data_IF_816606011896
#
_entry.id   IF_816606011896
#
_cell.length_a   1.000
_cell.length_b   1.000
_cell.length_c   1.000
_cell.angle_alpha   90.00
_cell.angle_beta   90.00
_cell.angle_gamma   90.00
#
_symmetry.space_group_name_H-M   'P 1'
#
loop_
_entity.id
_entity.type
_entity.pdbx_description
1 polymer ?
#
# COMPACT_ATOMS: atom_id res chain seq x y z
N UNK A 1 -13.13 -9.48 -24.55
CA UNK A 1 -11.77 -9.74 -24.98
C UNK A 1 -11.35 -10.90 -25.90
N UNK A 2 -12.14 -11.99 -24.76
CA UNK A 2 -11.84 -13.45 -25.16
C UNK A 2 -12.01 -14.24 -25.78
N UNK A 3 -11.41 -15.26 -26.91
CA UNK A 3 -12.47 -15.86 -27.90
C UNK A 3 -12.55 -17.33 -27.11
N UNK A 4 -14.18 -17.70 -27.58
CA UNK A 4 -14.64 -18.95 -27.05
C UNK A 4 -13.76 -20.05 -26.67
N UNK A 5 -13.28 -20.45 -27.91
CA UNK A 5 -12.69 -21.63 -28.18
C UNK A 5 -10.60 -21.68 -28.63
N UNK A 6 -10.62 -20.36 -27.36
CA UNK A 6 -9.11 -20.01 -27.87
C UNK A 6 -8.92 -19.73 -26.78
N UNK A 7 -7.23 -20.28 -25.91
CA UNK A 7 -6.79 -19.35 -25.10
C UNK A 7 -5.85 -18.93 -25.52
N UNK A 8 -5.40 -17.77 -24.81
CA UNK A 8 -4.62 -16.32 -24.74
C UNK A 8 -3.38 -16.24 -24.39
N UNK A 9 -2.06 -15.91 -24.93
CA UNK A 9 -0.80 -15.92 -23.83
C UNK A 9 -0.25 -14.54 -24.18
N UNK A 10 -0.44 -13.72 -22.96
CA UNK A 10 0.09 -12.72 -22.99
C UNK A 10 1.42 -12.39 -22.19
N UNK A 11 2.70 -11.87 -22.90
CA UNK A 11 3.75 -11.27 -21.79
C UNK A 11 3.38 -10.02 -21.04
N UNK A 12 3.24 -10.30 -19.88
CA UNK A 12 2.81 -9.77 -18.82
C UNK A 12 4.42 -8.84 -18.30
N UNK A 13 3.94 -7.35 -17.73
CA UNK A 13 5.24 -7.04 -17.33
C UNK A 13 4.67 -5.67 -16.85
N UNK A 14 4.95 -5.52 -15.13
CA UNK A 14 4.53 -4.65 -14.56
C UNK A 14 5.86 -4.01 -13.94
N UNK A 15 6.21 -2.54 -13.49
CA UNK A 15 6.96 -1.84 -12.98
C UNK A 15 6.75 -0.77 -12.21
N UNK A 16 7.23 -0.69 -10.70
CA UNK A 16 6.92 0.47 -9.88
C UNK A 16 8.05 0.81 -10.09
N UNK A 17 8.13 2.68 -9.97
CA UNK A 17 9.53 3.46 -9.95
C UNK A 17 9.52 4.56 -9.40
N UNK A 18 10.42 4.64 -8.09
CA UNK A 18 10.43 5.40 -7.58
C UNK A 18 11.71 6.04 -7.85
N UNK A 19 11.79 7.51 -7.56
CA UNK A 19 12.82 8.28 -7.51
C UNK A 19 13.24 9.33 -7.58
N UNK A 20 13.98 10.26 -7.47
CA UNK A 20 14.10 11.77 -7.79
C UNK A 20 14.27 12.28 -9.14
N UNK A 21 13.94 13.01 -9.98
CA UNK A 21 14.44 13.69 -11.33
C UNK A 21 15.37 14.70 -11.09
N UNK A 22 15.60 15.45 -10.20
CA UNK A 22 17.27 16.15 -9.48
C UNK A 22 18.06 15.33 -8.14
N UNK A 23 19.25 15.83 -7.81
CA UNK A 23 20.16 15.95 -8.97
C UNK A 23 21.11 15.04 -9.40
N UNK A 24 20.74 13.98 -9.69
CA UNK A 24 21.21 12.40 -10.08
C UNK A 24 19.50 11.63 -10.11
N UNK A 25 19.67 11.12 -11.39
CA UNK A 25 18.56 9.83 -11.45
C UNK A 25 18.98 8.53 -11.00
N UNK A 26 18.71 8.50 -9.78
CA UNK A 26 18.66 7.34 -9.21
C UNK A 26 17.17 6.65 -8.78
N UNK A 27 17.04 5.52 -8.59
CA UNK A 27 15.67 4.80 -8.61
C UNK A 27 15.59 3.41 -7.84
N UNK A 28 14.52 3.42 -7.20
CA UNK A 28 14.36 2.22 -6.56
C UNK A 28 13.16 1.88 -7.79
N UNK A 29 13.50 0.27 -8.10
CA UNK A 29 12.57 -0.11 -8.98
C UNK A 29 12.28 -1.74 -8.39
N UNK A 30 10.58 -1.70 -8.19
CA UNK A 30 10.19 -3.29 -8.53
C UNK A 30 9.54 -3.95 -9.81
N UNK A 31 9.99 -5.24 -10.39
CA UNK A 31 9.49 -5.12 -12.02
C UNK A 31 8.99 -6.84 -11.30
N UNK A 32 7.93 -6.72 -12.28
CA UNK A 32 7.32 -8.20 -12.22
C UNK A 32 7.11 -8.22 -14.06
N UNK A 33 7.48 -9.47 -14.25
CA UNK A 33 7.31 -10.35 -15.41
C UNK A 33 7.17 -11.68 -15.52
N UNK A 34 5.76 -12.25 -16.16
CA UNK A 34 5.20 -13.56 -16.31
C UNK A 34 4.40 -13.68 -17.67
N UNK A 35 4.28 -14.89 -17.70
CA UNK A 35 3.52 -15.36 -19.02
C UNK A 35 1.80 -15.31 -18.61
N UNK A 36 1.15 -14.46 -18.90
CA UNK A 36 -0.69 -14.66 -18.48
C UNK A 36 -1.33 -14.90 -19.28
N UNK A 37 -1.75 -16.04 -18.61
CA UNK A 37 -2.46 -17.15 -19.22
C UNK A 37 -4.34 -17.00 -19.38
N UNK A 38 -5.37 -16.51 -20.58
CA UNK A 38 -6.83 -16.43 -20.40
C UNK A 38 -7.18 -17.84 -21.12
N UNK A 39 -7.55 -18.50 -20.41
CA UNK A 39 -8.19 -19.87 -20.53
C UNK A 39 -9.35 -19.52 -20.78
N UNK A 40 -10.80 -19.72 -22.02
CA UNK A 40 -12.05 -20.22 -21.67
C UNK A 40 -12.59 -21.11 -20.48
N UNK A 41 -13.60 -21.14 -19.58
CA UNK A 41 -14.31 -21.95 -19.00
C UNK A 41 -15.59 -22.40 -19.55
N UNK A 42 -15.88 -23.54 -19.78
CA UNK A 42 -17.17 -23.90 -19.90
C UNK A 42 -18.25 -23.99 -18.57
N UNK A 43 -19.48 -24.59 -19.00
CA UNK A 43 -20.41 -23.86 -17.47
C UNK A 43 -20.97 -22.65 -17.49
N UNK A 44 -20.73 -21.61 -18.17
CA UNK A 44 -20.76 -20.03 -17.80
C UNK A 44 -22.55 -19.70 -18.18
N UNK A 45 -23.05 -19.70 -17.25
CA UNK A 45 -24.67 -19.21 -17.95
C UNK A 45 -24.73 -17.94 -18.35
N UNK A 46 -25.02 -17.69 -19.71
CA UNK A 46 -25.27 -16.76 -20.47
C UNK A 46 -23.78 -15.64 -20.35
N UNK A 47 -22.87 -15.61 -19.38
CA UNK A 47 -22.10 -14.89 -19.42
C UNK A 47 -20.32 -15.11 -19.63
N UNK A 48 -19.09 -14.82 -20.23
CA UNK A 48 -18.20 -14.96 -20.70
C UNK A 48 -17.12 -15.14 -19.60
N UNK A 49 -16.68 -16.99 -19.24
CA UNK A 49 -15.70 -16.81 -18.17
C UNK A 49 -14.46 -17.17 -18.58
N UNK A 50 -13.60 -16.65 -17.73
CA UNK A 50 -12.08 -17.21 -18.41
C UNK A 50 -11.47 -17.16 -16.94
N UNK A 51 -10.46 -18.45 -17.14
CA UNK A 51 -9.64 -18.69 -15.88
C UNK A 51 -8.21 -18.14 -16.32
N UNK A 52 -7.43 -17.06 -15.53
CA UNK A 52 -7.10 -16.48 -15.56
C UNK A 52 -5.17 -16.86 -15.11
N UNK A 53 -4.15 -17.08 -14.86
CA UNK A 53 -3.09 -17.63 -14.63
C UNK A 53 -1.65 -16.70 -14.72
N UNK A 54 -1.10 -16.47 -14.05
CA UNK A 54 0.39 -16.45 -14.45
C UNK A 54 0.84 -17.45 -14.25
N UNK A 55 2.09 -17.99 -15.21
CA UNK A 55 3.12 -18.59 -15.59
C UNK A 55 4.62 -17.58 -15.71
N UNK A 56 5.69 -18.76 -15.01
CA UNK A 56 6.90 -18.40 -15.02
C UNK A 56 7.31 -16.90 -14.53
N UNK A 57 6.23 -16.05 -13.85
CA UNK A 57 6.54 -15.45 -12.68
C UNK A 57 8.52 -15.47 -12.74
N UNK A 58 8.94 -13.73 -12.37
CA UNK A 58 10.05 -13.60 -12.50
C UNK A 58 9.69 -12.22 -11.91
N UNK A 59 10.38 -11.83 -10.88
CA UNK A 59 10.67 -10.68 -9.70
C UNK A 59 12.15 -10.16 -10.00
N UNK A 60 11.87 -8.96 -10.35
CA UNK A 60 13.18 -7.85 -10.07
C UNK A 60 13.20 -6.87 -9.19
N UNK A 61 14.55 -6.30 -8.86
CA UNK A 61 14.54 -5.21 -8.16
C UNK A 61 15.73 -4.43 -8.58
N UNK A 62 15.61 -2.67 -8.42
CA UNK A 62 16.81 -2.02 -8.50
C UNK A 62 16.66 -1.22 -7.43
N UNK A 63 17.95 -0.67 -7.26
CA UNK A 63 18.44 0.64 -6.06
C UNK A 63 19.54 0.89 -6.44
N UNK A 64 19.23 2.38 -6.85
CA UNK A 64 20.63 2.50 -7.72
C UNK A 64 20.54 3.69 -9.37
N UNK A 65 21.48 3.99 -9.97
CA UNK A 65 21.21 4.60 -10.94
C UNK A 65 20.24 4.21 -11.81
N UNK A 66 19.55 4.65 -12.53
CA UNK A 66 18.55 4.08 -13.41
C UNK A 66 19.30 3.50 -14.42
N UNK A 67 19.71 3.76 -15.10
CA UNK A 67 21.05 2.56 -16.24
C UNK A 67 21.03 1.59 -15.98
N UNK A 68 21.14 1.39 -14.92
CA UNK A 68 21.55 -0.01 -14.49
C UNK A 68 20.80 -1.44 -14.55
N UNK A 69 20.99 -2.76 -14.59
CA UNK A 69 19.45 -3.68 -14.82
C UNK A 69 19.28 -4.21 -13.63
N UNK A 70 18.08 -4.13 -13.28
CA UNK A 70 17.51 -5.25 -12.17
C UNK A 70 18.30 -6.27 -12.35
N UNK A 71 18.40 -6.43 -10.94
CA UNK A 71 18.83 -7.90 -10.47
C UNK A 71 17.59 -8.57 -9.88
N UNK A 72 17.64 -9.98 -9.87
CA UNK A 72 16.43 -10.79 -9.86
C UNK A 72 16.13 -10.79 -8.05
N UNK A 73 14.87 -10.95 -7.85
CA UNK A 73 14.27 -11.20 -6.26
C UNK A 73 14.07 -12.51 -5.81
N UNK A 74 14.74 -12.71 -4.89
CA UNK A 74 14.02 -14.04 -3.91
C UNK A 74 12.65 -14.14 -3.27
N UNK A 75 12.15 -13.91 -3.62
CA UNK A 75 10.33 -13.26 -3.08
C UNK A 75 9.55 -14.97 -3.39
N UNK A 76 8.85 -15.09 -2.62
CA UNK A 76 8.02 -15.94 -2.54
C UNK A 76 6.79 -15.30 -3.38
N UNK A 77 6.49 -15.97 -4.62
CA UNK A 77 5.48 -15.59 -5.53
C UNK A 77 4.12 -16.83 -5.62
N UNK A 78 4.41 -18.07 -4.59
CA UNK A 78 3.66 -19.31 -4.66
C UNK A 78 1.92 -18.50 -5.18
N UNK A 79 1.48 -17.53 -4.50
CA UNK A 79 0.26 -17.48 -4.45
C UNK A 79 -0.41 -16.71 -5.68
N UNK A 80 0.93 -16.03 -6.08
CA UNK A 80 0.43 -15.07 -7.46
C UNK A 80 0.16 -16.28 -9.17
N UNK A 81 0.97 -17.95 -8.55
CA UNK A 81 0.28 -18.98 -9.26
C UNK A 81 -0.90 -19.19 -9.57
N UNK A 82 -1.55 -18.91 -8.15
CA UNK A 82 -2.75 -19.49 -8.38
C UNK A 82 -3.59 -18.91 -9.30
N UNK A 83 -4.22 -19.85 -10.06
CA UNK A 83 -5.62 -18.96 -10.94
C UNK A 83 -6.97 -18.11 -10.44
N UNK A 84 -7.69 -17.27 -11.06
CA UNK A 84 -8.56 -16.53 -10.86
C UNK A 84 -9.47 -16.10 -11.96
N UNK A 85 -10.75 -16.55 -11.41
CA UNK A 85 -12.04 -16.25 -12.53
C UNK A 85 -12.68 -15.05 -12.59
N UNK A 86 -12.15 -14.53 -14.12
CA UNK A 86 -13.15 -13.10 -14.39
C UNK A 86 -14.73 -14.15 -14.99
N UNK A 87 -16.11 -13.19 -14.73
CA UNK A 87 -17.16 -13.67 -15.45
C UNK A 87 -17.14 -12.00 -15.88
N UNK A 88 -17.42 -11.86 -17.71
CA UNK A 88 -17.55 -10.82 -17.97
C UNK A 88 -19.04 -10.85 -18.62
N UNK A 89 -20.14 -9.28 -18.55
CA UNK A 89 -20.76 -9.44 -19.27
C UNK A 89 -20.80 -8.08 -20.19
N UNK A 90 -20.99 -8.10 -21.53
CA UNK A 90 -20.75 -7.08 -22.41
C UNK A 90 -19.43 -6.42 -22.44
N UNK A 91 -18.02 -7.48 -22.03
CA UNK A 91 -17.09 -7.11 -21.80
C UNK A 91 -16.67 -6.22 -20.53
N UNK A 92 -17.36 -5.86 -19.72
CA UNK A 92 -18.05 -5.48 -18.27
C UNK A 92 -17.44 -6.76 -17.40
N UNK A 93 -16.54 -6.28 -16.53
CA UNK A 93 -16.44 -7.64 -15.08
C UNK A 93 -17.75 -7.71 -14.62
N UNK A 94 -18.43 -8.32 -13.92
CA UNK A 94 -19.24 -8.60 -13.27
C UNK A 94 -19.38 -9.05 -11.93
N UNK A 95 -18.46 -10.39 -11.83
CA UNK A 95 -17.78 -10.95 -10.83
C UNK A 95 -16.44 -11.47 -11.16
N UNK A 96 -15.75 -11.73 -9.46
CA UNK A 96 -14.26 -12.27 -9.41
C UNK A 96 -14.32 -13.69 -8.84
N UNK A 97 -13.83 -14.99 -9.15
CA UNK A 97 -13.76 -15.97 -7.99
C UNK A 97 -12.19 -15.66 -7.97
N UNK A 98 -11.51 -16.37 -6.80
CA UNK A 98 -10.28 -16.74 -6.38
C UNK A 98 -10.13 -18.00 -5.40
N UNK A 99 -9.07 -18.86 -5.02
CA UNK A 99 -9.38 -19.93 -4.02
C UNK A 99 -9.28 -19.52 -3.16
N UNK A 100 -9.53 -20.49 -2.17
CA UNK A 100 -10.10 -19.94 -0.74
C UNK A 100 -8.23 -20.14 0.12
N UNK A 101 -7.54 -20.58 -0.73
CA UNK A 101 -6.12 -20.33 0.18
C UNK A 101 -5.26 -19.38 -0.89
N UNK A 102 -5.86 -18.01 -1.22
CA UNK A 102 -4.86 -17.54 -1.93
C UNK A 102 -4.74 -16.15 -0.92
N UNK A 103 -4.01 -15.57 -0.90
CA UNK A 103 -3.56 -14.49 -0.35
C UNK A 103 -3.66 -13.07 -0.66
N UNK A 104 -4.18 -11.67 0.48
CA UNK A 104 -5.10 -11.14 0.12
C UNK A 104 -4.27 -9.98 -0.77
N UNK A 105 -2.91 -10.18 -0.74
CA UNK A 105 -2.00 -8.95 -1.48
C UNK A 105 -1.69 -9.64 -2.83
N UNK A 106 -1.67 -11.45 -3.38
CA UNK A 106 -2.01 -11.66 -4.49
C UNK A 106 -3.58 -11.70 -4.96
N UNK A 107 -4.90 -11.64 -4.66
CA UNK A 107 -6.17 -10.74 -4.93
C UNK A 107 -5.87 -9.80 -5.13
N UNK A 108 -5.49 -9.12 -4.59
CA UNK A 108 -5.39 -7.57 -4.98
C UNK A 108 -4.88 -6.97 -6.31
N UNK A 109 -3.33 -7.92 -6.42
CA UNK A 109 -2.60 -7.80 -7.92
C UNK A 109 -3.59 -8.44 -8.73
N UNK A 110 -4.29 -9.86 -8.83
CA UNK A 110 -5.35 -10.28 -9.83
C UNK A 110 -6.48 -9.61 -9.80
N UNK A 111 -7.02 -8.81 -8.88
CA UNK A 111 -8.31 -7.44 -9.16
C UNK A 111 -7.79 -6.39 -10.00
N UNK A 112 -6.77 -6.15 -9.95
CA UNK A 112 -5.65 -4.89 -10.91
C UNK A 112 -5.68 -5.80 -12.39
N UNK A 113 -5.17 -6.94 -12.51
CA UNK A 113 -5.29 -7.42 -13.94
C UNK A 113 -6.03 -7.40 -14.33
N UNK A 114 -7.22 -8.32 -13.62
CA UNK A 114 -8.39 -8.44 -14.24
C UNK A 114 -8.93 -6.94 -14.58
N UNK A 115 -8.98 -5.75 -13.64
CA UNK A 115 -9.26 -4.28 -14.41
C UNK A 115 -9.10 -3.76 -15.54
N UNK A 116 -7.83 -4.19 -15.65
CA UNK A 116 -7.47 -4.02 -17.42
C UNK A 116 -7.99 -4.79 -18.74
N UNK A 117 -8.72 -5.89 -18.33
CA UNK A 117 -9.61 -6.73 -19.10
C UNK A 117 -11.04 -5.75 -19.72
N UNK A 118 -11.21 -5.05 -18.72
CA UNK A 118 -12.28 -4.54 -18.43
C UNK A 118 -12.82 -3.10 -19.86
N UNK A 119 -13.29 -3.11 -20.44
CA UNK A 119 -13.94 -2.10 -21.67
C UNK A 119 -15.21 -2.18 -22.01
N UNK A 120 -15.76 -1.13 -21.16
CA UNK A 120 -17.31 -0.89 -22.03
C UNK A 120 -17.32 0.10 -23.09
N UNK A 121 -16.84 -0.97 -24.28
CA UNK A 121 -17.35 -0.19 -25.44
C UNK A 121 -18.71 -0.21 -26.07
N UNK A 122 -19.70 0.91 -25.70
CA UNK A 122 -20.87 1.11 -26.28
C UNK A 122 -20.66 1.31 -28.09
N UNK A 123 -22.05 1.43 -28.46
CA UNK A 123 -21.97 1.57 -29.88
C UNK A 123 -21.76 2.93 -30.12
N UNK A 124 -22.34 4.00 -29.27
CA UNK A 124 -21.80 5.75 -29.16
C UNK A 124 -20.01 5.89 -29.40
N UNK A 125 -19.61 5.25 -29.35
CA UNK A 125 -18.14 5.26 -29.13
C UNK A 125 -17.72 5.00 -30.43
N UNK A 126 -18.19 4.29 -31.23
CA UNK A 126 -17.87 3.77 -32.75
C UNK A 126 -18.48 4.84 -33.53
N UNK A 127 -19.48 5.36 -33.72
CA UNK A 127 -20.21 6.28 -34.18
C UNK A 127 -19.85 7.87 -34.24
N UNK A 128 -18.18 8.18 -34.17
CA UNK A 128 -17.35 9.00 -34.52
C UNK A 128 -17.51 10.42 -33.73
N UNK A 129 -19.04 10.05 -33.04
CA UNK A 129 -19.63 11.76 -32.77
C UNK A 129 -19.40 12.12 -31.14
N UNK A 130 -18.95 11.06 -30.74
CA UNK A 130 -18.71 11.25 -28.92
C UNK A 130 -17.24 11.25 -28.88
N UNK A 131 -16.31 12.05 -28.99
CA UNK A 131 -15.44 12.07 -28.93
C UNK A 131 -14.79 11.94 -26.95
N UNK A 132 -15.55 12.09 -25.82
CA UNK A 132 -15.49 11.57 -25.28
C UNK A 132 -16.82 10.70 -24.11
N UNK A 133 -16.72 9.53 -24.17
CA UNK A 133 -17.85 8.49 -23.34
C UNK A 133 -17.29 8.76 -21.81
N UNK A 134 -17.64 9.52 -20.80
CA UNK A 134 -17.75 9.08 -19.29
C UNK A 134 -18.53 8.43 -18.87
N UNK A 135 -18.35 7.59 -18.24
CA UNK A 135 -19.33 6.66 -17.71
C UNK A 135 -18.13 6.19 -15.91
N UNK A 136 -19.00 5.78 -15.34
CA UNK A 136 -18.68 5.10 -14.35
C UNK A 136 -18.52 3.90 -14.27
N UNK A 137 -17.18 3.37 -13.99
CA UNK A 137 -16.46 1.73 -13.88
C UNK A 137 -16.10 1.56 -12.21
N UNK A 138 -16.37 0.09 -12.30
CA UNK A 138 -15.62 -0.01 -10.93
C UNK A 138 -14.43 -0.76 -11.37
N UNK A 139 -13.15 -0.23 -10.84
CA UNK A 139 -11.82 -0.44 -10.63
C UNK A 139 -11.11 -0.94 -9.21
N UNK A 140 -10.08 -1.14 -9.37
CA UNK A 140 -9.06 -1.43 -8.23
C UNK A 140 -8.73 -0.06 -6.95
N UNK A 141 -9.32 1.02 -7.82
CA UNK A 141 -9.39 2.50 -7.02
C UNK A 141 -10.95 2.48 -6.37
N UNK A 142 -11.94 1.37 -6.55
CA UNK A 142 -13.27 2.10 -6.56
C UNK A 142 -13.76 1.96 -7.69
N UNK A 143 -14.82 3.14 -7.86
CA UNK A 143 -15.98 3.22 -9.11
C UNK A 143 -15.23 4.74 -9.18
N UNK A 144 -15.06 4.92 -10.18
CA UNK A 144 -14.28 5.79 -11.14
C UNK A 144 -14.76 6.33 -12.31
N UNK A 145 -15.02 7.47 -12.62
CA UNK A 145 -15.22 8.61 -13.54
C UNK A 145 -14.06 8.23 -14.61
N UNK A 146 -14.54 7.61 -16.15
CA UNK A 146 -13.62 7.25 -16.99
C UNK A 146 -14.02 8.00 -18.38
N UNK A 147 -12.81 8.42 -19.03
CA UNK A 147 -12.96 8.97 -20.64
C UNK A 147 -12.73 7.87 -21.67
N UNK A 148 -13.31 7.23 -22.30
CA UNK A 148 -12.77 6.59 -23.52
C UNK A 148 -12.38 7.48 -24.65
N UNK A 149 -11.24 7.20 -25.46
CA UNK A 149 -10.84 8.05 -26.89
C UNK A 149 -10.62 7.06 -27.82
N UNK A 150 -11.44 6.77 -28.67
CA UNK A 150 -10.81 6.30 -30.06
C UNK A 150 -10.03 7.19 -30.68
N UNK A 151 -9.04 6.85 -30.87
CA UNK A 151 -7.93 7.04 -31.92
C UNK A 151 -8.53 7.00 -33.65
N UNK A 152 -8.31 8.27 -34.36
CA UNK A 152 -9.03 8.10 -35.50
C UNK A 152 -8.73 7.57 -36.61
N UNK A 153 -9.68 6.14 -36.84
CA UNK A 153 -9.55 4.79 -37.76
C UNK A 153 -10.62 5.25 -38.86
N UNK A 154 -10.13 4.80 -39.71
CA UNK A 154 -11.25 4.43 -40.85
C UNK A 154 -12.36 3.33 -40.51
N UNK A 155 -13.55 3.69 -40.59
CA UNK A 155 -14.74 2.84 -40.43
C UNK A 155 -14.42 1.35 -40.50
N UNK A 156 -13.83 1.52 -41.99
CA UNK A 156 -13.33 -0.69 -42.24
C UNK A 156 -12.41 -1.09 -41.75
N UNK A 157 -11.75 -0.13 -40.74
CA UNK A 157 -10.60 -0.90 -40.28
C UNK A 157 -11.04 -1.81 -38.87
N UNK A 158 -10.68 -2.89 -38.82
CA UNK A 158 -10.35 -3.84 -37.62
C UNK A 158 -9.68 -3.55 -36.60
N UNK A 159 -8.73 -3.14 -36.84
CA UNK A 159 -7.77 -2.47 -35.79
C UNK A 159 -7.80 -1.41 -35.32
N UNK A 160 -8.06 -1.21 -34.60
CA UNK A 160 -7.81 0.21 -33.37
C UNK A 160 -7.35 0.35 -32.10
N UNK A 161 -6.98 1.95 -31.88
CA UNK A 161 -6.62 2.44 -30.55
C UNK A 161 -7.63 2.80 -29.89
N UNK A 162 -7.86 2.57 -28.25
CA UNK A 162 -8.15 2.90 -27.52
C UNK A 162 -7.83 3.33 -26.34
N UNK A 163 -7.90 4.70 -25.94
CA UNK A 163 -7.39 4.74 -24.43
C UNK A 163 -8.31 5.35 -23.79
N UNK A 164 -8.41 5.03 -22.67
CA UNK A 164 -8.76 5.09 -21.16
C UNK A 164 -7.78 5.38 -20.41
N UNK A 165 -8.74 6.88 -20.00
CA UNK A 165 -8.57 8.20 -19.03
C UNK A 165 -8.86 8.05 -17.65
N UNK A 166 -8.57 7.96 -16.17
CA UNK A 166 -8.94 8.29 -15.33
C UNK A 166 -8.23 9.55 -14.81
N UNK A 167 -8.87 10.39 -13.49
CA UNK A 167 -8.05 10.84 -12.39
C UNK A 167 -8.14 10.01 -10.81
N UNK A 168 -7.47 9.78 -10.46
CA UNK A 168 -7.41 9.28 -9.11
C UNK A 168 -8.42 9.53 -7.72
N UNK A 169 -8.24 10.96 -8.15
CA UNK A 169 -8.75 11.98 -6.83
C UNK A 169 -10.43 11.88 -7.09
N UNK A 170 -10.96 11.77 -8.10
CA UNK A 170 -12.21 11.23 -8.71
C UNK A 170 -12.92 10.04 -8.52
N UNK A 171 -12.21 9.03 -7.87
CA UNK A 171 -12.79 7.52 -7.42
C UNK A 171 -12.89 7.21 -6.06
N UNK A 172 -13.83 6.63 -5.77
CA UNK A 172 -14.72 6.50 -4.55
C UNK A 172 -13.69 5.65 -3.40
N UNK A 173 -12.73 4.95 -3.81
CA UNK A 173 -12.02 3.95 -2.86
C UNK A 173 -10.07 4.60 -3.64
N UNK A 174 -10.08 6.15 -3.68
CA UNK A 174 -8.94 6.51 -3.27
C UNK A 174 -7.79 7.26 -2.07
N UNK A 175 -7.70 6.02 -0.96
CA UNK A 175 -7.11 6.94 0.33
C UNK A 175 -5.54 7.53 0.27
N UNK A 176 -5.42 8.73 0.20
CA UNK A 176 -4.18 9.04 0.66
C UNK A 176 -4.29 9.47 2.08
N UNK A 177 -3.67 8.46 2.75
CA UNK A 177 -3.27 8.80 3.90
C UNK A 177 -2.28 10.05 4.20
N UNK A 178 -2.82 10.58 5.11
CA UNK A 178 -2.01 11.80 5.57
C UNK A 178 -1.78 11.84 7.34
N UNK A 179 -0.11 11.62 7.48
CA UNK A 179 -0.02 11.99 8.73
C UNK A 179 1.10 13.01 9.08
N UNK A 180 0.80 13.98 9.25
CA UNK A 180 1.37 15.29 10.00
C UNK A 180 1.67 15.78 11.91
N UNK A 181 2.75 16.13 11.49
CA UNK A 181 2.51 16.71 13.24
C UNK A 181 1.77 17.68 13.61
N UNK A 182 0.70 17.30 14.51
CA UNK A 182 -0.80 18.46 14.81
C UNK A 182 0.05 20.00 15.34
N UNK A 183 0.36 20.52 14.23
CA UNK A 183 1.05 22.00 15.46
C UNK A 183 0.16 22.91 14.84
N UNK A 184 -0.35 23.88 15.93
CA UNK A 184 -1.35 24.62 16.33
C UNK A 184 -0.77 26.31 15.46
N UNK A 185 0.86 25.93 15.03
CA UNK A 185 1.42 27.15 14.54
C UNK A 185 1.55 26.91 13.22
N UNK A 186 0.55 26.73 12.27
CA UNK A 186 0.44 26.73 10.73
C UNK A 186 1.98 27.56 10.04
N UNK A 187 1.99 26.39 9.95
CA UNK A 187 3.87 26.53 8.99
C UNK A 187 3.52 27.58 7.85
N UNK A 188 4.57 28.61 7.55
CA UNK A 188 4.78 29.68 6.66
C UNK A 188 4.77 28.74 5.20
N UNK A 189 5.39 27.43 5.27
CA UNK A 189 5.47 26.90 4.31
C UNK A 189 4.35 26.12 3.93
N UNK A 190 4.01 26.43 2.98
CA UNK A 190 2.73 25.18 1.96
C UNK A 190 3.07 23.82 2.28
N UNK A 191 2.12 23.24 2.49
CA UNK A 191 2.34 21.68 3.14
C UNK A 191 3.10 21.28 1.46
N UNK A 192 3.78 19.85 1.36
CA UNK A 192 4.29 19.25 0.46
C UNK A 192 2.71 18.66 -0.03
N UNK A 193 2.50 19.10 -1.63
CA UNK A 193 1.18 18.66 -2.18
C UNK A 193 1.76 17.34 -3.03
N UNK A 194 0.72 16.19 -2.64
CA UNK A 194 0.98 14.97 -3.35
C UNK A 194 0.22 15.02 -4.72
N UNK A 195 0.57 15.49 -5.59
CA UNK A 195 -0.33 15.82 -7.02
C UNK A 195 -0.74 13.78 -7.60
N UNK A 196 -1.29 13.10 -7.88
CA UNK A 196 -1.76 12.17 -8.45
C UNK A 196 -1.59 12.42 -9.90
N UNK A 197 -1.17 11.89 -10.91
CA UNK A 197 -1.17 11.97 -12.11
C UNK A 197 -2.34 11.06 -12.64
N UNK A 198 -2.35 11.41 -13.89
CA UNK A 198 -3.62 10.78 -14.62
C UNK A 198 -3.32 9.32 -14.87
N UNK A 199 -4.01 8.34 -14.83
CA UNK A 199 -3.87 6.91 -15.13
C UNK A 199 -4.35 6.84 -16.59
N UNK A 200 -3.42 6.70 -17.39
CA UNK A 200 -4.19 6.31 -18.69
C UNK A 200 -3.67 4.60 -19.12
N UNK A 201 -4.44 4.26 -20.17
CA UNK A 201 -4.33 2.92 -20.68
C UNK A 201 -4.66 2.91 -22.27
N UNK A 202 -3.55 2.76 -22.49
CA UNK A 202 -3.70 2.24 -24.35
C UNK A 202 -4.16 0.85 -24.35
N UNK A 203 -5.00 0.47 -25.61
CA UNK A 203 -5.27 -0.59 -26.13
C UNK A 203 -5.12 -0.78 -27.38
N UNK A 204 -4.27 -1.62 -28.01
CA UNK A 204 -4.51 -1.89 -29.76
C UNK A 204 -5.66 -3.16 -29.81
N UNK A 205 -6.48 -2.79 -30.44
CA UNK A 205 -7.78 -4.02 -30.14
C UNK A 205 -8.03 -4.41 -31.98
N UNK A 206 -8.25 -5.68 -31.86
CA UNK A 206 -8.69 -5.95 -33.08
C UNK A 206 -10.41 -6.48 -33.02
N UNK A 207 -11.25 -5.99 -33.81
CA UNK A 207 -12.54 -6.10 -34.19
C UNK A 207 -12.87 -7.61 -34.88
N UNK A 208 -13.25 -8.44 -33.97
CA UNK A 208 -14.48 -10.00 -35.24
C UNK A 208 -15.59 -9.46 -35.67
N UNK A 209 -16.68 -10.30 -35.66
CA UNK A 209 -17.50 -10.29 -35.74
C UNK A 209 -18.53 -10.90 -34.40
N UNK A 210 -18.18 -11.49 -33.63
CA UNK A 210 -18.43 -12.05 -32.80
C UNK A 210 -17.59 -11.69 -31.18
N UNK A 211 -16.78 -11.28 -31.39
CA UNK A 211 -15.54 -10.79 -30.14
C UNK A 211 -14.40 -9.26 -30.40
N UNK A 212 -13.96 -8.61 -29.60
CA UNK A 212 -12.80 -8.03 -29.68
C UNK A 212 -11.72 -9.23 -29.19
N UNK A 213 -10.56 -8.76 -29.75
CA UNK A 213 -9.63 -9.39 -29.24
C UNK A 213 -8.79 -8.33 -28.87
N UNK A 214 -7.75 -8.28 -27.99
CA UNK A 214 -6.81 -7.28 -27.76
C UNK A 214 -5.72 -7.62 -27.78
N UNK A 215 -4.47 -7.15 -28.24
CA UNK A 215 -3.56 -7.14 -28.63
C UNK A 215 -2.58 -6.52 -27.88
N UNK A 216 -2.74 -5.46 -27.93
CA UNK A 216 -1.82 -5.13 -26.11
C UNK A 216 -2.17 -4.27 -25.40
N UNK A 217 -1.97 -3.68 -24.34
CA UNK A 217 -2.36 -3.22 -23.40
C UNK A 217 -1.16 -2.35 -22.64
N UNK A 218 -1.40 -0.81 -22.97
CA UNK A 218 0.09 0.01 -21.96
C UNK A 218 -0.69 0.96 -20.99
N UNK A 219 -0.54 0.68 -19.74
CA UNK A 219 -1.15 1.21 -18.52
C UNK A 219 0.79 2.00 -18.00
N UNK A 220 0.22 3.32 -18.01
CA UNK A 220 0.84 4.31 -16.61
C UNK A 220 -0.23 5.21 -15.75
N UNK A 221 0.83 5.48 -14.87
CA UNK A 221 0.19 6.03 -13.76
C UNK A 221 1.46 6.51 -12.60
N UNK A 222 0.80 7.37 -11.86
CA UNK A 222 2.15 7.72 -10.64
C UNK A 222 1.42 9.11 -10.23
N UNK A 223 2.36 9.13 -9.00
CA UNK A 223 2.19 10.27 -8.42
C UNK A 223 3.47 11.61 -7.83
N UNK A 224 3.47 12.45 -8.04
CA UNK A 224 4.34 13.47 -8.13
C UNK A 224 4.73 14.23 -6.65
N UNK A 225 5.68 14.15 -5.98
CA UNK A 225 5.57 15.24 -4.70
C UNK A 225 6.71 16.13 -5.21
N UNK A 226 5.58 17.29 -4.93
CA UNK A 226 5.85 18.75 -5.73
C UNK A 226 7.42 19.06 -5.03
N UNK A 227 7.64 18.97 -3.81
CA UNK A 227 8.66 19.71 -2.89
C UNK A 227 10.29 19.40 -2.97
N UNK A 228 10.39 18.30 -3.79
CA UNK A 228 11.43 17.46 -3.64
C UNK A 228 12.31 17.00 -4.96
N UNK A 229 11.68 16.98 -6.17
CA UNK A 229 11.23 16.86 -7.46
C UNK A 229 11.12 15.04 -7.51
N UNK A 230 10.60 14.60 -6.68
CA UNK A 230 10.49 12.74 -6.49
C UNK A 230 8.64 12.75 -6.89
N UNK A 231 9.12 11.23 -7.40
CA UNK A 231 8.18 10.64 -8.06
C UNK A 231 8.07 8.86 -7.31
N UNK A 232 6.53 8.76 -8.08
CA UNK A 232 6.01 7.14 -8.24
C UNK A 232 5.33 7.14 -8.95
N UNK A 233 6.18 5.90 -10.41
CA UNK A 233 5.68 5.67 -11.65
C UNK A 233 5.38 4.62 -11.00
N UNK A 234 3.92 3.79 -12.04
CA UNK A 234 3.57 2.74 -12.11
C UNK A 234 3.27 2.99 -13.72
N UNK A 235 3.61 1.44 -14.44
CA UNK A 235 4.23 0.95 -15.80
C UNK A 235 3.93 -0.34 -15.79
N UNK A 236 2.39 -0.67 -16.53
CA UNK A 236 2.20 -2.26 -16.98
C UNK A 236 2.21 -2.18 -18.30
N UNK A 237 2.31 -3.31 -18.90
CA UNK A 237 2.26 -3.71 -20.29
C UNK A 237 1.46 -5.45 -20.64
N UNK A 238 0.73 -5.60 -21.39
CA UNK A 238 0.57 -6.83 -22.20
C UNK A 238 0.66 -7.29 -23.04
N UNK A 239 1.15 -8.12 -23.59
CA UNK A 239 1.63 -8.07 -25.22
C UNK A 239 0.88 -9.47 -25.49
N UNK A 240 0.33 -9.64 -26.69
CA UNK A 240 -0.46 -10.59 -27.19
C UNK A 240 0.56 -11.68 -27.81
N UNK A 241 1.86 -12.91 -27.08
CA UNK A 241 2.75 -13.37 -27.80
C UNK A 241 1.73 -14.54 -28.45
N UNK A 242 0.91 -15.13 -28.04
CA UNK A 242 0.53 -16.20 -29.34
C UNK A 242 -1.46 -16.99 -28.91
N UNK A 243 -2.36 -16.77 -29.48
CA UNK A 243 -3.38 -17.69 -29.60
C UNK A 243 -3.47 -18.87 -30.32
N UNK A 244 -3.97 -19.42 -29.52
CA UNK A 244 -4.07 -21.19 -29.82
C UNK A 244 -5.20 -21.82 -29.76
N UNK A 245 -5.91 -22.63 -30.40
CA UNK A 245 -6.72 -23.48 -30.19
C UNK A 245 -7.15 -24.50 -28.90
N UNK A 246 -8.27 -23.99 -28.06
CA UNK A 246 -8.08 -25.24 -27.08
C UNK A 246 -9.79 -25.40 -26.69
N UNK A 247 -10.31 -26.37 -25.93
CA UNK A 247 -11.45 -26.62 -25.58
C UNK A 247 -11.39 -26.08 -24.26
N UNK A 248 -12.92 -25.21 -23.72
CA UNK A 248 -12.90 -24.85 -22.16
C UNK A 248 -12.40 -25.54 -21.55
N UNK A 249 -12.23 -24.95 -20.15
CA UNK A 249 -11.69 -26.02 -19.21
C UNK A 249 -12.93 -26.10 -18.24
N UNK A 250 -13.06 -26.76 -17.44
CA UNK A 250 -14.08 -27.04 -16.20
C UNK A 250 -13.72 -26.27 -15.10
N UNK A 251 -14.38 -25.35 -14.56
CA UNK A 251 -13.78 -24.37 -13.21
C UNK A 251 -13.39 -25.53 -12.10
N UNK A 252 -12.54 -25.23 -11.17
CA UNK A 252 -11.42 -25.79 -10.26
C UNK A 252 -12.55 -25.95 -8.92
N UNK A 253 -12.34 -26.95 -8.17
CA UNK A 253 -13.58 -27.24 -7.08
C UNK A 253 -12.81 -26.18 -6.28
N UNK A 254 -11.90 -25.54 -6.30
CA UNK A 254 -10.97 -24.82 -5.08
C UNK A 254 -11.65 -23.43 -4.76
N UNK A 255 -12.43 -23.11 -5.98
CA UNK A 255 -12.80 -21.73 -6.17
C UNK A 255 -13.96 -21.26 -5.04
N UNK A 256 -13.84 -19.84 -4.79
CA UNK A 256 -14.14 -19.99 -3.48
C UNK A 256 -15.85 -19.78 -4.09
N UNK A 257 -16.86 -20.35 -3.13
CA UNK A 257 -18.66 -20.37 -3.42
C UNK A 257 -19.12 -18.95 -3.61
N UNK A 258 -18.35 -17.88 -2.90
CA UNK A 258 -19.02 -16.87 -2.84
C UNK A 258 -18.78 -15.91 -4.36
N UNK A 259 -18.97 -14.90 -4.69
CA UNK A 259 -18.93 -14.25 -5.98
C UNK A 259 -18.33 -12.47 -5.40
N UNK A 260 -17.19 -12.17 -6.29
CA UNK A 260 -16.69 -11.40 -5.57
C UNK A 260 -17.27 -10.05 -6.52
N UNK A 261 -17.86 -9.04 -6.23
CA UNK A 261 -18.43 -8.06 -7.03
C UNK A 261 -17.46 -6.63 -6.42
N UNK A 262 -16.87 -6.61 -5.51
CA UNK A 262 -15.62 -5.61 -5.44
C UNK A 262 -14.33 -5.78 -5.82
N UNK A 263 -14.11 -4.66 -6.69
CA UNK A 263 -12.58 -4.88 -7.44
C UNK A 263 -12.09 -3.95 -6.90
N UNK A 264 -12.56 -2.99 -5.84
CA UNK A 264 -11.57 -2.20 -5.45
C UNK A 264 -10.13 -2.75 -4.34
N UNK A 265 -9.61 -2.27 -4.30
CA UNK A 265 -8.41 -2.41 -3.44
C UNK A 265 -8.93 -2.57 -1.97
N UNK A 266 -8.27 -3.66 -1.55
CA UNK A 266 -8.60 -3.60 0.15
C UNK A 266 -7.51 -4.09 0.81
N UNK A 267 -6.79 -2.94 1.70
CA UNK A 267 -6.03 -3.09 2.74
C UNK A 267 -5.35 -4.30 3.19
N UNK A 268 -4.56 -4.98 3.67
CA UNK A 268 -3.70 -5.82 4.25
C UNK A 268 -4.42 -6.25 5.71
N UNK A 269 -5.27 -7.52 5.88
CA UNK A 269 -5.77 -7.40 7.55
C UNK A 269 -4.19 -7.52 8.36
N UNK A 270 -4.28 -6.58 9.22
CA UNK A 270 -3.01 -6.68 9.91
C UNK A 270 -1.62 -5.73 9.65
N UNK A 271 -1.94 -5.16 8.40
CA UNK A 271 -1.28 -3.82 8.00
C UNK A 271 -2.52 -2.94 8.82
N UNK A 272 -1.84 -2.40 10.22
CA UNK A 272 -2.39 -1.37 10.76
C UNK A 272 -2.10 -0.49 10.25
N UNK A 273 -2.91 0.61 9.63
CA UNK A 273 -3.02 2.16 8.62
C UNK A 273 -1.79 2.85 9.54
N UNK A 274 -1.14 2.52 10.90
CA UNK A 274 0.31 2.99 11.45
C UNK A 274 1.62 2.47 10.60
N UNK A 275 1.61 1.58 10.02
CA UNK A 275 2.41 1.02 8.86
C UNK A 275 2.89 1.46 7.64
N UNK A 276 2.46 2.85 7.77
CA UNK A 276 3.09 3.63 6.57
C UNK A 276 4.78 4.62 6.56
N UNK A 277 5.43 3.22 6.59
CA UNK A 277 6.72 3.84 6.61
C UNK A 277 7.83 2.75 5.81
N UNK A 278 7.43 2.34 4.63
CA UNK A 278 8.35 1.46 3.92
C UNK A 278 8.18 0.07 4.40
N UNK A 279 7.80 -0.59 2.83
CA UNK A 279 7.55 -2.38 3.31
C UNK A 279 8.45 -2.67 2.31
N UNK A 280 9.56 -3.47 4.17
CA UNK A 280 10.12 -4.54 4.03
C UNK A 280 9.84 -5.58 5.09
N UNK A 281 9.19 -6.40 4.04
CA UNK A 281 8.63 -7.81 5.03
C UNK A 281 7.34 -7.27 6.15
N UNK A 282 6.26 -8.74 6.27
CA UNK A 282 6.54 -9.26 7.57
C UNK A 282 7.42 -10.21 7.94
N UNK A 283 8.13 -9.43 8.71
CA UNK A 283 8.96 -9.67 9.80
C UNK A 283 8.17 -9.84 10.97
N UNK A 284 7.49 -11.27 11.00
CA UNK A 284 6.93 -12.23 11.74
C UNK A 284 7.88 -12.19 12.53
N UNK A 285 8.56 -11.80 13.99
CA UNK A 285 9.56 -11.72 14.80
C UNK A 285 9.23 -13.12 15.73
N UNK A 286 9.45 -14.24 14.87
CA UNK A 286 9.68 -15.18 15.32
C UNK A 286 10.32 -15.78 16.96
N UNK A 287 11.14 -14.43 17.28
CA UNK A 287 11.63 -15.24 18.38
C UNK A 287 12.36 -14.55 18.75
N UNK A 288 11.94 -13.07 18.78
CA UNK A 288 12.23 -12.00 19.82
C UNK A 288 13.18 -11.14 19.37
N UNK A 289 13.59 -10.94 17.74
CA UNK A 289 14.86 -10.22 17.59
C UNK A 289 14.90 -8.67 17.32
N UNK A 290 13.14 -8.10 17.24
CA UNK A 290 12.83 -6.55 17.50
C UNK A 290 13.23 -6.23 18.33
N UNK A 291 12.75 -6.61 19.72
CA UNK A 291 12.92 -6.32 21.16
C UNK A 291 14.52 -6.54 21.23
N UNK A 292 14.92 -7.34 20.50
CA UNK A 292 16.78 -7.46 20.71
C UNK A 292 17.42 -6.32 20.14
N UNK A 293 16.86 -6.10 19.11
CA UNK A 293 17.65 -4.74 18.17
C UNK A 293 17.35 -3.62 18.65
N UNK A 294 15.56 -3.39 19.30
CA UNK A 294 15.46 -1.98 19.63
C UNK A 294 16.16 -1.51 20.79
N UNK A 295 16.51 -2.64 21.78
CA UNK A 295 16.89 -2.80 22.82
C UNK A 295 18.34 -2.72 22.66
N UNK A 296 19.38 -2.69 22.31
CA UNK A 296 20.54 -2.66 21.14
C UNK A 296 20.50 -1.35 20.76
N UNK A 297 19.85 -1.13 20.11
CA UNK A 297 19.98 0.58 19.32
C UNK A 297 19.42 1.19 20.31
N UNK A 298 18.88 1.58 21.63
CA UNK A 298 18.52 2.36 22.49
C UNK A 298 20.29 2.46 23.29
N UNK A 299 20.48 1.40 23.33
CA UNK A 299 22.01 1.47 24.30
C UNK A 299 23.02 1.94 23.64
N UNK A 300 22.85 2.05 22.01
CA UNK A 300 24.30 2.91 21.50
C UNK A 300 23.46 3.92 21.19
N UNK A 301 22.42 4.58 20.85
CA UNK A 301 22.25 6.15 20.80
C UNK A 301 21.96 6.40 22.24
N UNK A 302 21.97 6.00 23.58
CA UNK A 302 22.83 6.34 24.73
C UNK A 302 23.63 6.68 24.94
N UNK A 303 24.57 6.25 24.43
CA UNK A 303 26.14 5.68 24.69
C UNK A 303 26.94 6.89 23.72
N UNK A 304 26.00 7.01 22.49
CA UNK A 304 26.58 8.21 21.63
C UNK A 304 26.50 9.90 22.50
N UNK A 305 25.29 9.56 22.70
CA UNK A 305 24.79 11.06 23.05
C UNK A 305 25.29 10.78 24.43
N UNK A 306 26.02 10.37 25.07
CA UNK A 306 27.10 10.46 26.34
C UNK A 306 28.49 10.49 25.90
N UNK A 307 29.25 10.43 24.92
CA UNK A 307 30.28 10.70 24.23
C UNK A 307 30.16 11.99 24.04
N UNK A 308 31.34 12.46 24.05
CA UNK A 308 31.32 13.78 24.23
C UNK A 308 30.94 14.98 22.73
N UNK A 309 30.32 14.76 22.16
CA UNK A 309 29.07 15.34 20.94
C UNK A 309 30.64 16.53 20.58
N UNK A 310 31.07 17.30 21.23
CA UNK A 310 31.86 18.51 20.82
C UNK A 310 33.20 18.10 20.40
N UNK A 311 33.46 16.75 20.32
CA UNK A 311 34.92 16.32 19.81
C UNK A 311 35.02 15.70 18.33
N UNK A 312 33.22 15.24 17.79
CA UNK A 312 33.07 14.75 16.62
C UNK A 312 32.54 15.96 16.13
N UNK A 313 33.21 16.58 14.70
CA UNK A 313 33.06 17.60 13.81
C UNK A 313 31.78 16.46 12.67
N UNK A 314 31.53 15.72 12.60
CA UNK A 314 31.52 14.72 11.26
C UNK A 314 29.95 13.84 11.96
N UNK A 315 28.73 14.40 11.82
CA UNK A 315 27.62 13.85 11.87
C UNK A 315 28.21 12.30 10.49
N UNK A 316 28.60 11.39 10.45
CA UNK A 316 28.72 10.38 9.88
C UNK A 316 27.70 9.71 9.13
N UNK A 317 27.81 9.28 8.06
CA UNK A 317 26.62 8.57 7.27
C UNK A 317 25.91 7.73 7.88
N UNK A 318 26.33 6.81 8.97
CA UNK A 318 25.94 5.65 9.85
C UNK A 318 25.15 6.23 11.42
N UNK A 319 25.51 7.38 11.38
CA UNK A 319 25.48 7.76 12.54
C UNK A 319 23.84 9.17 12.60
N UNK A 320 23.78 9.35 11.65
CA UNK A 320 22.32 10.52 11.54
C UNK A 320 20.96 9.85 11.45
N UNK A 321 21.14 8.42 10.73
CA UNK A 321 19.23 8.14 10.82
C UNK A 321 19.14 7.46 12.71
N UNK A 322 19.86 6.86 13.40
CA UNK A 322 20.21 6.04 14.49
C UNK A 322 18.38 6.04 15.17
N UNK A 323 18.32 7.22 15.31
CA UNK A 323 16.84 7.93 15.86
C UNK A 323 15.61 7.55 15.38
N UNK A 324 15.31 7.81 14.07
CA UNK A 324 14.34 7.60 13.14
C UNK A 324 14.31 5.97 13.01
N UNK A 325 15.75 4.90 12.79
CA UNK A 325 15.51 3.65 12.97
C UNK A 325 14.94 2.86 14.00
N UNK A 326 15.50 3.56 15.20
CA UNK A 326 14.60 3.11 16.72
C UNK A 326 13.15 2.96 16.57
N UNK A 327 13.00 4.41 16.48
CA UNK A 327 11.57 4.91 16.41
C UNK A 327 10.58 4.04 15.11
N UNK A 328 11.28 3.42 13.96
CA UNK A 328 10.86 2.62 13.23
C UNK A 328 10.55 1.16 13.52
N UNK A 329 11.83 0.51 14.29
CA UNK A 329 11.95 -0.50 14.56
C UNK A 329 10.66 -0.83 15.59
N UNK A 330 10.40 0.35 16.58
CA UNK A 330 9.39 0.98 18.05
C UNK A 330 8.05 0.51 17.34
N UNK A 331 8.07 1.07 16.08
CA UNK A 331 6.58 1.13 15.61
C UNK A 331 6.22 -0.41 15.01
N UNK A 332 6.81 -0.92 15.06
CA UNK A 332 6.88 -2.76 14.99
C UNK A 332 6.14 -3.54 15.82
N UNK A 333 6.22 -3.11 17.34
CA UNK A 333 6.40 -3.81 18.52
C UNK A 333 5.05 -3.36 18.77
N UNK A 334 4.22 -4.36 19.90
CA UNK A 334 3.42 -4.56 20.31
C UNK A 334 3.54 -3.97 22.00
N UNK A 335 2.27 -4.11 22.66
CA UNK A 335 2.11 -3.77 24.16
C UNK A 335 3.20 -4.78 25.00
N UNK A 336 2.94 -5.73 24.46
CA UNK A 336 3.74 -6.77 24.94
C UNK A 336 5.23 -6.89 24.98
N UNK A 337 5.71 -6.68 23.90
CA UNK A 337 6.99 -6.33 23.25
C UNK A 337 7.74 -5.13 23.89
N UNK A 338 7.24 -4.39 24.09
CA UNK A 338 6.81 -3.16 24.71
C UNK A 338 7.65 -2.70 26.10
N UNK A 339 6.94 -3.97 26.87
CA UNK A 339 7.15 -4.60 28.24
C UNK A 339 8.59 -5.34 28.33
N UNK A 340 8.58 -5.95 27.56
CA UNK A 340 10.04 -6.93 27.49
C UNK A 340 11.14 -6.21 26.79
N UNK A 341 11.09 -4.89 26.11
CA UNK A 341 12.05 -4.36 25.88
C UNK A 341 12.58 -3.22 27.18
N UNK A 342 10.81 -3.13 28.01
CA UNK A 342 11.91 -2.29 29.38
C UNK A 342 12.07 -3.01 30.10
N UNK A 343 11.49 -3.87 30.23
CA UNK A 343 12.08 -5.12 31.20
C UNK A 343 13.99 -5.70 31.35
N UNK A 344 14.75 -5.51 29.96
CA UNK A 344 15.91 -5.67 29.40
C UNK A 344 16.53 -4.61 29.96
N UNK A 345 15.83 -3.10 29.32
CA UNK A 345 16.45 -2.13 29.49
C UNK A 345 16.73 -1.98 31.46
N UNK A 346 15.59 -1.97 31.81
CA UNK A 346 15.96 -2.22 33.85
C UNK A 346 16.97 -3.11 33.91
N UNK A 347 17.00 -4.47 33.86
CA UNK A 347 17.92 -5.17 33.99
C UNK A 347 19.53 -4.96 34.03
N UNK A 348 19.11 -3.93 33.11
CA UNK A 348 20.82 -3.21 32.29
C UNK A 348 21.24 -2.07 32.75
N UNK A 349 20.45 -1.71 34.17
CA UNK A 349 20.50 -0.20 34.23
C UNK A 349 20.84 0.78 33.16
N UNK A 350 20.35 0.84 32.41
CA UNK A 350 20.53 1.14 30.61
C UNK A 350 19.48 2.02 30.07
N UNK A 351 19.71 3.41 29.72
CA UNK A 351 18.81 4.21 28.66
C UNK A 351 17.17 3.71 28.59
N UNK A 352 16.97 3.80 29.81
CA UNK A 352 15.72 4.21 29.93
C UNK A 352 14.60 5.25 29.63
N UNK A 353 15.75 6.07 29.80
CA UNK A 353 15.58 7.92 30.09
C UNK A 353 15.22 7.83 27.93
N UNK A 354 16.39 7.28 27.38
CA UNK A 354 16.14 7.50 26.15
C UNK A 354 14.49 6.86 25.36
N UNK A 355 14.87 5.67 25.99
CA UNK A 355 13.47 5.05 25.81
C UNK A 355 12.03 5.43 26.04
N UNK A 356 12.11 6.07 27.11
CA UNK A 356 10.67 6.81 27.76
C UNK A 356 10.57 8.23 26.61
N UNK A 357 11.70 8.82 26.22
CA UNK A 357 11.70 10.02 25.12
C UNK A 357 11.14 9.95 23.74
N UNK A 358 11.81 8.51 23.38
CA UNK A 358 11.14 7.87 22.17
C UNK A 358 9.81 7.64 22.27
N UNK A 359 9.13 7.17 23.13
CA UNK A 359 8.09 6.60 22.98
C UNK A 359 6.87 6.80 22.54
N UNK A 360 6.58 8.41 22.65
CA UNK A 360 5.94 9.25 22.16
C UNK A 360 5.47 9.12 20.64
N UNK A 361 6.96 9.32 19.82
CA UNK A 361 7.47 9.80 18.84
C UNK A 361 6.76 8.22 17.83
N UNK A 362 6.62 7.10 18.41
CA UNK A 362 6.40 5.93 17.83
C UNK A 362 5.02 5.99 16.93
N UNK A 363 4.18 6.59 17.91
CA UNK A 363 2.68 6.64 17.45
C UNK A 363 1.79 5.89 17.18
N UNK A 364 2.01 4.62 17.30
CA UNK A 364 1.12 3.22 16.91
C UNK A 364 -0.18 3.56 18.27
N UNK A 365 -0.93 2.52 18.24
CA UNK A 365 -2.07 2.51 18.84
C UNK A 365 -1.84 1.53 20.27
N UNK A 366 -0.69 0.70 19.65
CA UNK A 366 0.06 -0.12 20.94
C UNK A 366 0.87 0.56 22.01
N UNK A 367 1.69 1.48 21.07
CA UNK A 367 2.68 2.89 22.04
C UNK A 367 1.98 3.58 22.74
N UNK A 368 0.70 4.11 22.20
CA UNK A 368 -0.32 4.70 23.19
C UNK A 368 -1.06 4.23 24.14
N UNK A 369 -1.54 2.66 23.96
CA UNK A 369 -1.76 2.26 25.07
C UNK A 369 -0.82 1.66 26.05
N UNK A 370 0.19 1.33 25.54
CA UNK A 370 1.59 1.35 26.59
C UNK A 370 1.69 3.00 27.26
N UNK A 371 2.04 3.82 26.85
CA UNK A 371 1.91 4.89 27.88
C UNK A 371 0.90 5.63 28.35
N UNK A 372 -0.10 5.15 28.35
CA UNK A 372 -1.57 5.04 28.98
C UNK A 372 -1.30 4.15 30.53
N UNK A 373 -0.96 2.74 29.81
CA UNK A 373 -0.80 1.93 31.42
C UNK A 373 0.21 2.12 32.29
N UNK A 374 1.51 2.67 31.39
CA UNK A 374 2.88 2.92 32.70
C UNK A 374 2.23 4.28 33.29
N UNK A 375 1.62 5.21 32.90
CA UNK A 375 0.83 6.45 33.34
C UNK A 375 -0.13 6.30 34.60
N UNK A 376 -1.39 5.31 33.56
CA UNK A 376 -2.31 4.86 34.48
C UNK A 376 -1.83 3.99 36.15
N UNK A 377 -0.74 2.87 35.56
CA UNK A 377 -0.52 2.23 36.80
C UNK A 377 0.56 2.97 37.75
N UNK A 378 0.73 4.18 37.61
CA UNK A 378 2.14 4.65 37.90
C UNK A 378 3.24 4.10 38.49
N UNK A 379 3.88 3.25 37.04
CA UNK A 379 4.75 2.98 36.85
C UNK A 379 6.28 3.65 36.23
N UNK A 380 6.01 5.02 36.37
CA UNK A 380 7.22 5.91 36.02
C UNK A 380 6.85 7.00 37.15
N UNK A 381 8.13 7.59 36.80
CA UNK A 381 7.74 8.72 38.18
C UNK A 381 7.34 10.11 37.07
N UNK A 382 6.66 10.72 38.39
CA UNK A 382 6.09 12.11 37.59
C UNK A 382 6.29 13.27 36.50
N UNK A 383 7.66 13.19 36.44
CA UNK A 383 7.77 14.15 35.51
C UNK A 383 7.92 13.03 33.96
N UNK A 384 8.11 11.70 34.08
CA UNK A 384 8.81 11.04 33.03
C UNK A 384 6.30 11.05 32.60
N UNK A 385 5.79 10.79 33.57
CA UNK A 385 4.18 10.57 33.06
C UNK A 385 3.74 11.91 32.86
N UNK A 386 3.99 13.46 33.08
CA UNK A 386 4.03 14.43 32.50
C UNK A 386 4.51 14.33 31.40
N UNK A 387 5.71 14.08 30.74
CA UNK A 387 6.50 13.99 29.11
C UNK A 387 5.77 13.34 28.58
N UNK A 388 5.55 12.70 29.01
CA UNK A 388 4.96 11.09 28.10
C UNK A 388 3.05 11.63 27.47
N UNK A 389 2.69 12.29 28.20
CA UNK A 389 1.07 12.79 28.20
C UNK A 389 1.22 13.67 27.43
N UNK A 390 2.12 14.78 27.69
CA UNK A 390 2.14 16.03 26.97
C UNK A 390 2.58 15.71 25.16
N UNK A 391 3.41 14.45 25.20
CA UNK A 391 3.91 14.78 23.73
C UNK A 391 3.21 13.46 22.85
N UNK A 392 2.76 12.33 23.64
CA UNK A 392 2.12 11.45 23.01
C UNK A 392 1.06 11.63 21.62
N UNK A 393 -0.30 12.71 22.13
CA UNK A 393 -1.47 12.56 21.34
C UNK A 393 -1.26 13.39 20.14
N UNK A 394 -0.50 14.70 19.93
CA UNK A 394 0.41 15.20 18.78
C UNK A 394 1.22 14.39 18.04
N UNK A 395 1.43 13.05 18.08
CA UNK A 395 2.87 12.42 17.34
C UNK A 395 1.63 10.75 17.36
N UNK A 396 0.28 10.48 17.30
CA UNK A 396 -0.84 9.51 17.16
C UNK A 396 -0.53 9.43 15.99
N UNK A 397 -0.51 8.65 15.04
CA UNK A 397 -0.36 8.16 13.17
C UNK A 397 -1.54 8.00 12.84
N UNK A 398 -2.37 7.12 13.63
CA UNK A 398 -3.91 6.61 12.78
C UNK A 398 -4.55 7.06 13.91
N UNK A 399 -5.52 8.49 14.77
CA UNK A 399 -6.60 8.40 15.32
C UNK A 399 -7.86 7.62 15.22
N UNK A 400 -7.74 6.62 15.29
CA UNK A 400 -9.22 5.96 15.39
C UNK A 400 -9.96 6.18 17.14
N UNK A 401 -11.10 5.55 16.68
CA UNK A 401 -12.49 5.53 17.77
C UNK A 401 -12.02 4.69 19.10
N UNK A 402 -11.52 3.73 18.56
CA UNK A 402 -11.13 2.46 19.30
C UNK A 402 -9.75 2.91 20.29
N UNK A 403 -8.61 3.37 19.09
CA UNK A 403 -8.39 3.77 20.30
C UNK A 403 -8.26 5.35 21.44
N UNK A 404 -9.14 6.13 20.91
CA UNK A 404 -9.88 7.20 22.00
C UNK A 404 -10.72 6.36 22.83
N UNK A 405 -11.49 5.27 23.04
CA UNK A 405 -12.56 4.97 24.01
C UNK A 405 -11.09 4.01 24.45
N UNK A 406 -9.87 3.09 23.86
CA UNK A 406 -9.32 2.45 24.86
C UNK A 406 -8.14 3.90 25.92
N UNK A 407 -8.26 5.07 25.30
CA UNK A 407 -7.72 6.42 26.32
C UNK A 407 -8.47 6.44 27.29
N UNK A 408 -9.93 6.25 27.37
CA UNK A 408 -10.78 6.67 28.68
C UNK A 408 -10.18 6.52 30.02
N UNK A 409 -9.25 5.64 30.41
CA UNK A 409 -8.93 5.41 31.82
C UNK A 409 -8.26 6.67 32.09
N UNK A 410 -7.48 7.72 31.01
CA UNK A 410 -6.82 8.82 31.22
C UNK A 410 -7.59 9.38 32.30
N UNK A 411 -8.59 9.95 31.83
CA UNK A 411 -10.23 10.28 32.30
C UNK A 411 -10.42 10.28 33.93
N UNK A 412 -10.35 8.77 34.13
CA UNK A 412 -10.53 8.15 35.63
C UNK A 412 -9.50 8.04 36.50
N UNK A 413 -8.28 8.68 36.44
CA UNK A 413 -7.23 9.32 37.40
C UNK A 413 -7.29 10.27 38.01
N UNK A 414 -8.87 10.68 38.63
CA UNK A 414 -8.98 11.69 39.54
C UNK A 414 -9.14 10.77 40.61
N UNK A 415 -9.67 9.61 40.48
CA UNK A 415 -9.84 8.53 41.60
C UNK A 415 -8.86 8.03 42.37
N UNK A 416 -7.61 8.32 41.54
CA UNK A 416 -6.34 7.51 42.23
C UNK A 416 -5.87 8.54 43.48
N UNK A 417 -5.76 7.74 44.40
CA UNK A 417 -5.10 9.00 45.51
C UNK A 417 -3.78 9.06 46.04
N UNK A 418 -3.18 8.71 44.69
CA UNK A 418 -1.81 8.05 44.66
C UNK A 418 -1.05 9.34 43.70
N UNK A 419 -1.98 10.19 42.75
CA UNK A 419 -0.81 11.23 41.77
C UNK A 419 -1.15 13.11 42.12
N UNK A 420 0.17 13.42 41.52
CA UNK A 420 -0.03 14.65 41.45
C UNK A 420 -1.25 15.50 40.50
N UNK A 421 -1.80 16.61 41.14
CA UNK A 421 -3.15 17.03 40.53
C UNK A 421 -2.45 17.41 39.10
N UNK A 422 -1.21 17.86 38.59
CA UNK A 422 -0.71 18.31 37.43
C UNK A 422 -0.80 17.18 36.69
N UNK A 423 -0.14 15.88 36.91
CA UNK A 423 -0.23 15.11 35.98
C UNK A 423 -1.96 14.47 35.32
N UNK A 424 -2.72 14.64 36.40
CA UNK A 424 -4.48 14.89 36.01
C UNK A 424 -4.34 15.37 34.98
N UNK A 425 -4.23 16.91 35.23
CA UNK A 425 -4.83 18.18 34.34
C UNK A 425 -3.93 17.42 32.67
N UNK A 426 -2.56 17.31 32.79
CA UNK A 426 -2.00 16.83 31.52
C UNK A 426 -2.49 15.86 30.87
N UNK A 427 -3.04 14.23 32.01
CA UNK A 427 -3.91 13.73 31.02
C UNK A 427 -5.59 13.80 30.25
N UNK A 428 -5.86 15.02 31.35
CA UNK A 428 -7.33 15.77 30.60
C UNK A 428 -6.74 15.76 29.32
N UNK A 429 -6.03 17.02 29.51
CA UNK A 429 -5.27 17.88 28.16
C UNK A 429 -4.93 17.01 27.19
N UNK A 430 -3.98 15.73 27.16
CA UNK A 430 -3.97 14.58 26.41
C UNK A 430 -4.84 14.13 25.75
N UNK A 431 -6.22 13.34 26.49
CA UNK A 431 -7.51 13.15 25.99
C UNK A 431 -7.93 14.14 24.88
N UNK A 432 -8.10 15.13 25.62
CA UNK A 432 -8.62 16.50 24.62
C UNK A 432 -8.13 16.70 23.68
N UNK A 433 -7.06 16.46 23.52
CA UNK A 433 -5.87 16.55 22.04
C UNK A 433 -5.96 15.88 20.91
N UNK A 434 -6.65 13.73 21.65
CA UNK A 434 -7.01 12.77 20.50
C UNK A 434 -8.22 13.15 19.99
N UNK A 435 -9.19 13.94 20.92
CA UNK A 435 -10.30 14.64 20.08
C UNK A 435 -10.47 15.15 18.90
N UNK A 436 -9.66 16.26 19.30
CA UNK A 436 -9.45 17.48 17.96
C UNK A 436 -8.66 16.99 16.85
#
# INVERSE_FOLDING_TARGET
PFPKHEYLVYSYHAEIEAGTSQPSNYTSKYVISADLIGHPLSNCPSQQCVNIHLNNISIHWLNGPRSRETIPADIDHSDLNLPFMIILKDNKIENLKFFNDDSEHSINMKKAIASMFQMEINDNIYDGRTMNSSLIESTIRGDCPIVYRLRDVPETSRDFILTKSLLPHQCTNFELSRFDHYDYAGCHLDPIDIEPLPSETEYQVTRYSDHILIKSILSQGGVLYTKGSSYVHTNVSLDLKDTKSARPLQPDSRYESSLTTDMSYQPLNGANKTKFTIPWTEEVDPTGTFITKTTEMLIKINEYIRSDLLKHDDLTEDRGPMINDVVRLMSSLDSSSFEKVLQNLEKLNSSQEMFFELLPHVGTHASSIFIRDLVVQGRVADEVAFGLLMKFPVNVRDPTYELLRDMEPLMDMIHTAQKDRYIYEEAMLSYATLIS
#
